data_IF_907711949149
#
_entry.id   IF_907711949149
#
_cell.length_a   1.000
_cell.length_b   1.000
_cell.length_c   1.000
_cell.angle_alpha   90.00
_cell.angle_beta   90.00
_cell.angle_gamma   90.00
#
_symmetry.space_group_name_H-M   'P 1'
#
loop_
_entity.id
_entity.type
_entity.pdbx_description
1 polymer ?
#
# COMPACT_ATOMS: atom_id res chain seq x y z
N UNK A 1 -0.44 55.71 16.03
CA UNK A 1 1.40 55.31 16.27
C UNK A 1 1.54 54.37 17.82
N UNK A 2 1.38 53.21 17.63
CA UNK A 2 1.73 52.54 18.72
C UNK A 2 1.74 50.98 18.08
N UNK A 3 3.06 50.58 17.40
CA UNK A 3 3.92 49.43 16.97
C UNK A 3 3.80 48.54 18.50
N UNK A 4 2.88 47.55 18.23
CA UNK A 4 3.59 46.35 19.41
C UNK A 4 3.58 45.00 17.84
N UNK A 5 5.03 44.28 18.52
CA UNK A 5 5.22 43.10 17.83
C UNK A 5 4.93 41.96 18.97
N UNK A 6 3.88 41.37 17.96
CA UNK A 6 3.50 39.92 18.05
C UNK A 6 5.10 39.10 17.62
N UNK A 7 5.94 38.96 18.22
CA UNK A 7 7.13 38.10 17.40
C UNK A 7 7.05 36.52 18.21
N UNK A 8 5.98 35.41 18.13
CA UNK A 8 5.90 34.71 18.66
C UNK A 8 7.29 33.23 17.64
N UNK A 9 8.21 33.45 18.49
CA UNK A 9 9.43 32.52 18.08
C UNK A 9 8.97 31.39 18.04
N UNK A 10 9.10 30.66 17.15
CA UNK A 10 9.19 28.82 17.11
C UNK A 10 10.29 28.76 17.12
N UNK A 11 10.24 28.28 18.84
CA UNK A 11 11.03 26.98 19.53
C UNK A 11 11.17 26.06 18.74
N UNK A 12 12.12 25.14 18.16
CA UNK A 12 12.28 23.98 18.02
C UNK A 12 12.19 22.70 18.86
N UNK A 13 10.93 21.79 18.23
CA UNK A 13 11.49 20.61 19.54
C UNK A 13 12.06 19.65 19.49
N UNK A 14 13.13 19.57 20.41
CA UNK A 14 14.21 18.85 20.45
C UNK A 14 13.95 17.04 20.01
N UNK A 15 14.77 16.64 19.27
CA UNK A 15 14.46 15.39 18.45
C UNK A 15 14.72 14.25 19.45
N UNK A 16 14.72 14.38 20.67
CA UNK A 16 15.50 13.31 21.68
C UNK A 16 14.00 12.39 22.63
N UNK A 17 12.87 13.14 22.36
CA UNK A 17 11.51 12.66 23.25
C UNK A 17 10.75 11.96 22.24
N UNK A 18 10.79 11.81 20.80
CA UNK A 18 10.03 11.16 20.12
C UNK A 18 10.86 9.29 20.62
N UNK A 19 11.84 9.12 20.10
CA UNK A 19 12.41 8.13 20.40
C UNK A 19 12.57 7.32 21.45
N UNK A 20 11.50 7.75 23.19
CA UNK A 20 11.33 6.99 24.14
C UNK A 20 9.55 6.91 23.92
N UNK A 21 9.32 7.30 23.21
CA UNK A 21 7.39 7.08 22.71
C UNK A 21 7.41 6.02 22.02
N UNK A 22 8.21 5.30 21.40
CA UNK A 22 8.25 4.08 20.71
C UNK A 22 8.42 3.17 21.89
N UNK A 23 9.44 3.02 22.43
CA UNK A 23 10.04 1.61 23.47
C UNK A 23 9.10 1.88 24.74
N UNK A 24 8.44 2.81 25.23
CA UNK A 24 7.86 2.56 26.36
C UNK A 24 6.32 2.19 26.34
N UNK A 25 5.76 2.33 25.47
CA UNK A 25 4.41 0.96 24.50
C UNK A 25 4.28 0.06 24.75
N UNK A 26 6.10 -0.90 24.42
CA UNK A 26 5.76 -2.14 24.67
C UNK A 26 6.56 -2.66 25.67
N UNK A 27 6.44 -2.40 26.68
CA UNK A 27 6.71 -3.13 28.00
C UNK A 27 5.49 -3.11 28.58
N UNK A 28 4.66 -2.38 29.00
CA UNK A 28 3.77 -2.67 30.41
C UNK A 28 2.42 -3.01 29.73
N UNK A 29 2.39 -3.42 28.80
CA UNK A 29 0.65 -4.31 28.08
C UNK A 29 1.40 -5.78 27.71
N UNK A 30 2.11 -6.56 28.40
CA UNK A 30 2.51 -8.27 28.56
C UNK A 30 1.43 -8.55 29.05
N UNK A 31 0.55 -8.65 30.00
CA UNK A 31 0.61 -9.76 30.64
C UNK A 31 -1.09 -10.20 31.10
N UNK A 32 -1.74 -9.38 30.03
CA UNK A 32 -3.58 -9.68 30.35
C UNK A 32 -3.84 -9.98 29.37
N UNK A 33 -3.63 -9.58 27.88
CA UNK A 33 -4.15 -10.42 26.89
C UNK A 33 -4.68 -11.24 26.20
N UNK A 34 -3.64 -12.47 26.68
CA UNK A 34 -3.59 -13.69 26.38
C UNK A 34 -4.59 -14.23 26.67
N UNK A 35 -5.10 -13.89 28.22
CA UNK A 35 -6.16 -14.79 29.08
C UNK A 35 -7.63 -14.24 28.69
N UNK A 36 -7.52 -13.21 27.73
CA UNK A 36 -8.67 -12.45 27.34
C UNK A 36 -9.10 -13.52 25.90
N UNK A 37 -7.56 -13.93 24.94
CA UNK A 37 -8.04 -13.87 23.91
C UNK A 37 -8.26 -15.85 24.08
N UNK A 38 -7.91 -16.35 25.04
CA UNK A 38 -8.05 -17.75 25.62
C UNK A 38 -9.76 -17.73 25.28
N UNK A 39 -10.48 -16.89 25.75
CA UNK A 39 -11.80 -17.28 26.05
C UNK A 39 -13.00 -17.18 24.55
N UNK A 40 -12.37 -16.90 23.48
CA UNK A 40 -13.05 -16.72 22.14
C UNK A 40 -12.37 -17.66 21.52
N UNK A 41 -11.76 -18.81 21.69
CA UNK A 41 -10.98 -19.86 21.18
C UNK A 41 -11.67 -21.82 21.45
N UNK A 42 -12.11 -21.48 22.46
CA UNK A 42 -12.43 -22.57 22.94
C UNK A 42 -14.17 -23.46 22.32
N UNK A 43 -14.21 -23.30 21.17
CA UNK A 43 -15.50 -24.02 20.00
C UNK A 43 -15.06 -24.84 19.10
N UNK A 44 -14.49 -25.78 18.26
CA UNK A 44 -13.81 -25.82 17.60
C UNK A 44 -13.76 -27.40 17.47
N UNK A 45 -14.59 -28.29 17.91
CA UNK A 45 -14.34 -29.60 18.17
C UNK A 45 -14.83 -30.24 16.50
N UNK A 46 -13.63 -31.02 15.52
CA UNK A 46 -13.46 -31.93 14.28
C UNK A 46 -14.68 -32.49 14.14
N UNK A 47 -14.59 -32.39 12.82
CA UNK A 47 -15.57 -33.19 12.02
C UNK A 47 -14.65 -34.14 10.87
N UNK A 48 -14.96 -35.13 10.35
CA UNK A 48 -14.09 -35.39 9.26
C UNK A 48 -14.50 -35.71 7.91
N UNK A 49 -14.14 -35.62 6.80
CA UNK A 49 -14.51 -36.11 5.67
C UNK A 49 -14.20 -34.80 4.44
N UNK A 50 -13.22 -35.27 3.35
CA UNK A 50 -13.38 -35.23 1.91
C UNK A 50 -12.64 -33.64 1.32
N UNK A 51 -11.55 -34.44 0.71
CA UNK A 51 -10.17 -33.55 0.26
C UNK A 51 -10.73 -31.97 -0.33
N UNK A 52 -11.53 -31.43 -0.83
CA UNK A 52 -12.06 -30.24 -1.34
C UNK A 52 -12.66 -29.40 -0.08
N UNK A 53 -12.78 -30.04 0.67
CA UNK A 53 -12.92 -29.23 1.91
C UNK A 53 -11.94 -28.63 2.95
N UNK A 54 -10.88 -29.61 2.81
CA UNK A 54 -9.70 -29.26 3.37
C UNK A 54 -9.18 -27.38 2.89
N UNK A 55 -9.37 -27.40 1.72
CA UNK A 55 -8.24 -26.18 1.12
C UNK A 55 -9.58 -25.25 1.13
N UNK A 56 -10.90 -25.09 1.61
CA UNK A 56 -11.95 -24.58 1.93
C UNK A 56 -11.73 -23.88 3.44
N UNK A 57 -11.58 -24.59 4.27
CA UNK A 57 -11.10 -24.53 5.84
C UNK A 57 -9.87 -24.18 6.34
N UNK A 58 -8.90 -24.56 5.29
CA UNK A 58 -7.72 -23.71 5.28
C UNK A 58 -7.95 -22.03 4.94
N UNK A 59 -8.46 -21.41 3.89
CA UNK A 59 -8.98 -20.22 3.49
C UNK A 59 -9.78 -19.64 4.61
N UNK A 60 -10.76 -20.76 5.30
CA UNK A 60 -11.50 -19.66 6.24
C UNK A 60 -10.47 -19.39 8.12
N UNK A 61 -9.19 -20.73 7.86
CA UNK A 61 -8.35 -20.43 9.11
C UNK A 61 -7.62 -19.02 8.87
N UNK A 62 -7.23 -19.06 7.56
CA UNK A 62 -6.48 -17.88 7.05
C UNK A 62 -7.04 -16.79 7.40
N UNK A 63 -8.64 -16.77 6.90
CA UNK A 63 -8.99 -15.49 7.00
C UNK A 63 -9.41 -14.89 8.65
N UNK A 64 -10.03 -16.13 9.26
CA UNK A 64 -9.58 -15.30 10.81
C UNK A 64 -9.07 -15.45 11.45
N UNK A 65 -7.56 -15.81 11.00
CA UNK A 65 -5.77 -15.25 11.39
C UNK A 65 -5.86 -14.09 11.09
N UNK A 66 -6.55 -13.58 9.94
CA UNK A 66 -6.30 -12.25 9.62
C UNK A 66 -7.25 -11.27 10.07
N UNK A 67 -8.55 -11.49 9.90
CA UNK A 67 -9.37 -10.57 10.90
C UNK A 67 -9.13 -10.55 12.70
N UNK A 68 -8.02 -11.68 13.32
CA UNK A 68 -8.27 -11.30 14.29
C UNK A 68 -6.76 -10.76 14.87
N UNK A 69 -5.33 -10.57 13.45
CA UNK A 69 -4.90 -9.73 13.59
C UNK A 69 -5.01 -8.51 12.93
N UNK A 70 -5.82 -8.21 12.41
CA UNK A 70 -6.24 -7.01 11.75
C UNK A 70 -7.50 -6.07 13.33
N UNK A 71 -7.99 -6.82 14.00
CA UNK A 71 -8.53 -6.34 15.04
C UNK A 71 -7.88 -6.22 16.23
N UNK A 72 -6.71 -6.41 16.49
CA UNK A 72 -5.85 -6.19 17.72
C UNK A 72 -4.68 -4.75 16.95
N UNK A 73 -4.83 -4.30 15.06
CA UNK A 73 -4.34 -2.98 15.04
C UNK A 73 -5.35 -2.04 14.99
N UNK A 74 -6.75 -2.42 14.69
CA UNK A 74 -7.50 -1.36 15.43
C UNK A 74 -7.52 -1.15 16.38
N UNK A 75 -7.65 -1.88 17.25
CA UNK A 75 -7.87 -1.58 18.68
C UNK A 75 -7.38 -0.88 18.89
N UNK A 76 -5.23 -1.16 18.97
CA UNK A 76 -4.46 -0.39 19.13
C UNK A 76 -4.58 1.00 18.48
N UNK A 77 -4.93 1.50 17.42
CA UNK A 77 -4.90 2.79 17.02
C UNK A 77 -5.97 3.45 17.65
N UNK A 78 -7.77 3.18 18.09
CA UNK A 78 -8.50 3.64 18.66
C UNK A 78 -8.36 3.97 20.25
N UNK A 79 -7.51 2.78 21.08
CA UNK A 79 -6.79 2.97 22.20
C UNK A 79 -5.69 4.43 22.45
N UNK A 80 -4.93 4.38 20.80
CA UNK A 80 -4.08 5.40 21.01
C UNK A 80 -4.74 6.97 20.91
N UNK A 81 -5.86 7.09 19.92
CA UNK A 81 -6.51 8.19 19.45
C UNK A 81 -7.39 8.54 20.84
N UNK A 82 -8.44 7.32 21.67
CA UNK A 82 -8.74 7.63 23.09
C UNK A 82 -7.97 8.49 23.78
N UNK A 83 -6.49 7.68 24.35
CA UNK A 83 -5.56 8.47 24.91
C UNK A 83 -5.19 9.98 24.34
N UNK A 84 -4.83 10.13 23.23
CA UNK A 84 -4.49 11.31 22.95
C UNK A 84 -5.35 12.54 22.67
N UNK A 85 -6.51 11.84 23.13
CA UNK A 85 -7.63 13.14 23.31
C UNK A 85 -8.40 12.49 25.07
N UNK A 86 -8.08 12.15 25.82
CA UNK A 86 -8.39 11.92 27.25
C UNK A 86 -9.87 11.09 26.96
N UNK A 87 -10.52 10.76 26.12
CA UNK A 87 -11.42 9.65 26.49
C UNK A 87 -11.23 8.91 26.35
N UNK A 88 -12.32 7.95 27.13
CA UNK A 88 -12.55 6.42 27.31
C UNK A 88 -13.24 5.81 26.33
N UNK A 89 -13.44 4.90 25.94
CA UNK A 89 -14.43 4.52 24.59
C UNK A 89 -14.48 2.72 24.53
N UNK A 90 -15.60 3.05 25.42
CA UNK A 90 -16.52 1.48 25.88
C UNK A 90 -15.79 0.20 24.97
N UNK A 91 -15.58 -1.01 25.83
CA UNK A 91 -15.12 -2.37 24.24
C UNK A 91 -15.83 -2.51 23.70
N UNK A 92 -17.55 -2.60 23.48
CA UNK A 92 -18.17 -2.90 22.50
C UNK A 92 -18.12 -1.95 21.22
N UNK A 93 -17.90 -0.69 21.59
CA UNK A 93 -17.56 0.54 20.46
C UNK A 93 -16.10 0.01 19.69
N UNK A 94 -14.83 -0.26 20.56
CA UNK A 94 -13.85 -0.97 20.12
C UNK A 94 -14.09 -1.84 19.07
N UNK A 95 -14.63 -2.88 19.53
CA UNK A 95 -14.72 -3.82 18.73
C UNK A 95 -15.94 -3.84 17.63
N UNK A 96 -16.75 -3.04 17.18
CA UNK A 96 -17.69 -2.23 16.23
C UNK A 96 -16.84 -1.55 15.32
N UNK A 97 -15.97 -0.82 15.80
CA UNK A 97 -14.87 0.07 14.64
C UNK A 97 -14.21 -0.89 13.94
N UNK A 98 -13.53 -1.98 14.50
CA UNK A 98 -12.58 -3.04 14.03
C UNK A 98 -13.04 -3.67 12.95
N UNK A 99 -14.47 -4.22 13.04
CA UNK A 99 -15.30 -4.62 12.64
C UNK A 99 -15.78 -3.97 11.10
N UNK A 100 -16.23 -2.73 11.61
CA UNK A 100 -16.69 -1.78 10.01
C UNK A 100 -15.10 -1.31 9.45
N UNK A 101 -13.81 -1.17 10.35
CA UNK A 101 -13.04 -1.00 9.51
C UNK A 101 -12.59 -2.26 8.83
N UNK A 102 -12.58 -3.52 8.71
CA UNK A 102 -12.40 -4.57 8.07
C UNK A 102 -12.88 -4.78 6.66
N UNK A 103 -14.54 -4.36 7.36
CA UNK A 103 -15.59 -4.61 6.64
C UNK A 103 -15.41 -3.44 5.25
N UNK A 104 -14.66 -2.30 5.37
CA UNK A 104 -14.14 -1.31 4.66
C UNK A 104 -13.25 -1.57 3.76
N UNK A 105 -11.96 -2.09 4.74
CA UNK A 105 -10.87 -3.00 3.69
C UNK A 105 -11.10 -3.54 2.39
N UNK A 106 -12.53 -4.53 2.71
CA UNK A 106 -12.40 -5.89 2.00
C UNK A 106 -13.06 -5.06 0.77
N UNK A 107 -14.41 -3.49 0.91
CA UNK A 107 -14.60 -2.89 -0.31
C UNK A 107 -13.72 -2.04 -0.46
N UNK A 108 -12.55 -1.27 0.18
CA UNK A 108 -11.37 -0.92 -0.94
C UNK A 108 -10.32 -1.53 -1.40
N UNK A 109 -10.24 -2.96 -1.01
CA UNK A 109 -9.71 -3.79 -1.99
C UNK A 109 -10.02 -3.65 -3.45
N UNK A 110 -11.73 -4.18 -3.39
CA UNK A 110 -12.04 -4.32 -4.91
C UNK A 110 -12.09 -3.01 -5.37
N UNK A 111 -12.61 -2.01 -5.24
CA UNK A 111 -12.49 -0.67 -5.51
C UNK A 111 -10.78 0.25 -6.16
N UNK A 112 -9.68 -0.47 -5.78
CA UNK A 112 -8.17 -0.21 -6.24
C UNK A 112 -7.75 -0.82 -6.87
N UNK A 113 -8.49 -2.56 -7.41
CA UNK A 113 -8.38 -3.27 -8.20
C UNK A 113 -9.02 -2.85 -9.34
N UNK A 114 -10.30 -2.43 -8.85
CA UNK A 114 -10.99 -1.87 -10.14
C UNK A 114 -10.24 -0.66 -10.87
N UNK A 115 -9.76 0.52 -10.13
CA UNK A 115 -9.36 1.24 -10.75
C UNK A 115 -7.86 0.72 -11.45
N UNK A 116 -7.13 0.06 -10.92
CA UNK A 116 -6.05 -0.35 -11.56
C UNK A 116 -6.55 -1.07 -13.03
N UNK A 117 -7.25 -1.88 -12.81
CA UNK A 117 -7.92 -2.40 -14.60
C UNK A 117 -8.54 -1.20 -15.53
N UNK A 118 -9.30 -0.70 -15.01
CA UNK A 118 -9.58 0.55 -15.76
C UNK A 118 -8.18 1.37 -16.60
N UNK A 119 -7.19 1.58 -15.67
CA UNK A 119 -6.18 2.27 -16.58
C UNK A 119 -5.04 1.63 -17.15
N UNK A 120 -5.72 -0.31 -17.55
CA UNK A 120 -5.00 -1.09 -18.13
C UNK A 120 -3.81 -1.42 -17.39
N UNK A 121 -3.75 -1.57 -16.61
CA UNK A 121 -2.88 -2.11 -15.67
C UNK A 121 -2.95 -3.43 -14.74
N UNK A 122 -2.24 -4.15 -14.26
CA UNK A 122 -2.40 -5.45 -13.36
C UNK A 122 -2.01 -5.24 -11.90
N UNK A 123 -1.18 -4.07 -11.52
CA UNK A 123 -0.73 -3.93 -10.36
C UNK A 123 -1.40 -2.46 -9.80
N UNK A 124 -1.79 -2.39 -8.37
CA UNK A 124 -2.20 -1.13 -7.93
C UNK A 124 -1.14 -0.25 -7.78
N UNK A 125 -1.31 1.31 -8.18
CA UNK A 125 -0.03 2.39 -7.76
C UNK A 125 -0.82 3.53 -6.82
N UNK A 126 -0.24 3.98 -6.89
CA UNK A 126 -0.40 5.46 -5.73
C UNK A 126 -2.06 6.16 -6.34
N UNK A 127 -1.64 6.06 -7.36
CA UNK A 127 -2.81 6.87 -7.47
C UNK A 127 -4.34 6.35 -7.99
N UNK A 128 -4.32 5.13 -7.59
CA UNK A 128 -5.74 3.96 -7.79
C UNK A 128 -6.07 4.33 -5.85
N UNK A 129 -5.21 4.13 -5.00
CA UNK A 129 -5.00 4.79 -3.99
C UNK A 129 -5.61 6.09 -3.48
N UNK A 130 -5.40 6.97 -3.89
CA UNK A 130 -5.45 8.25 -4.15
C UNK A 130 -7.10 8.91 -5.07
N UNK A 131 -7.33 7.60 -5.94
CA UNK A 131 -9.09 8.14 -6.32
C UNK A 131 -10.03 6.90 -5.52
N UNK A 132 -9.75 6.29 -4.86
CA UNK A 132 -10.48 5.62 -3.76
C UNK A 132 -11.10 7.12 -2.58
N UNK A 133 -10.35 8.14 -2.70
CA UNK A 133 -10.93 9.00 -1.55
C UNK A 133 -11.52 10.34 -2.25
N UNK A 134 -11.88 9.98 -3.48
CA UNK A 134 -12.15 10.84 -4.38
C UNK A 134 -14.03 11.75 -3.97
N UNK A 135 -14.32 10.99 -3.22
CA UNK A 135 -15.58 11.38 -2.41
C UNK A 135 -15.60 12.22 -1.04
N UNK A 136 -14.19 12.49 -1.27
CA UNK A 136 -13.82 13.27 0.59
C UNK A 136 -12.60 14.21 -0.60
N UNK A 137 -12.86 15.42 -0.74
CA UNK A 137 -11.73 16.41 -0.81
C UNK A 137 -10.91 16.35 -0.24
N UNK A 138 -11.23 16.41 1.31
CA UNK A 138 -10.07 16.69 2.26
C UNK A 138 -9.14 15.71 2.36
N UNK A 139 -9.81 14.53 2.26
CA UNK A 139 -9.11 12.88 2.69
C UNK A 139 -8.32 13.12 0.97
N UNK A 140 -8.24 13.49 0.15
CA UNK A 140 -7.62 13.35 -1.01
C UNK A 140 -6.43 14.70 -1.23
N UNK A 141 -6.79 15.42 -0.64
CA UNK A 141 -5.93 16.77 0.07
C UNK A 141 -4.82 16.06 0.52
N UNK A 142 -5.00 15.38 1.36
CA UNK A 142 -4.09 14.87 2.66
C UNK A 142 -2.79 13.92 2.09
N UNK A 143 -3.60 13.26 1.18
CA UNK A 143 -3.11 11.63 0.89
C UNK A 143 -2.08 12.44 -0.55
N UNK A 144 -2.62 13.61 -1.21
CA UNK A 144 -1.86 13.88 -2.50
C UNK A 144 -0.11 14.38 -1.66
N UNK A 145 0.19 15.41 -0.64
CA UNK A 145 1.18 15.39 -0.27
C UNK A 145 2.04 14.05 0.17
N UNK A 146 1.37 13.04 0.78
CA UNK A 146 2.19 11.49 1.26
C UNK A 146 2.87 11.42 0.56
N UNK A 147 2.15 11.21 -0.81
CA UNK A 147 2.18 10.14 -1.77
C UNK A 147 3.90 10.91 -2.31
N UNK A 148 3.64 11.89 -2.35
CA UNK A 148 4.80 13.08 -3.14
C UNK A 148 6.28 12.93 -2.15
N UNK A 149 5.69 12.52 -0.88
CA UNK A 149 6.72 12.32 0.28
C UNK A 149 7.54 10.65 0.01
N UNK A 150 6.28 9.83 -0.21
CA UNK A 150 6.97 8.88 0.06
C UNK A 150 7.44 8.72 -1.40
N UNK A 151 7.73 8.68 -2.42
CA UNK A 151 8.43 8.53 -3.78
C UNK A 151 9.84 9.72 -3.68
N UNK A 152 9.42 10.87 -2.65
CA UNK A 152 11.06 11.67 -2.33
C UNK A 152 12.10 10.64 -1.14
N UNK A 153 11.25 9.33 -0.63
CA UNK A 153 12.02 8.72 -0.02
C UNK A 153 11.99 7.09 -0.41
N UNK A 154 12.17 6.84 -1.25
CA UNK A 154 12.34 5.90 -1.94
C UNK A 154 13.69 5.84 -2.78
N UNK A 155 14.62 5.22 -2.15
CA UNK A 155 15.90 4.77 -2.38
C UNK A 155 16.04 4.80 -4.34
N UNK A 156 16.65 5.40 -5.11
CA UNK A 156 16.87 5.10 -5.99
C UNK A 156 17.64 3.95 -6.61
N UNK A 157 16.77 2.78 -6.67
CA UNK A 157 17.51 1.74 -6.98
C UNK A 157 18.74 1.80 -8.49
N UNK A 158 20.16 2.05 -8.43
CA UNK A 158 20.83 2.88 -9.16
C UNK A 158 20.38 1.50 -10.37
N UNK A 159 19.66 1.87 -11.34
CA UNK A 159 20.06 1.12 -12.62
C UNK A 159 20.93 2.05 -12.75
N UNK A 160 22.17 1.95 -13.28
CA UNK A 160 23.29 2.29 -13.66
C UNK A 160 23.57 0.78 -14.85
N UNK A 161 22.60 1.58 -15.98
CA UNK A 161 22.91 0.79 -17.06
C UNK A 161 23.61 1.61 -17.91
N UNK A 162 24.81 0.80 -17.77
CA UNK A 162 26.35 1.40 -18.70
C UNK A 162 25.89 1.97 -20.00
N UNK A 163 25.95 3.30 -20.41
CA UNK A 163 25.93 3.98 -21.82
C UNK A 163 27.23 2.91 -22.37
N UNK A 164 27.24 2.15 -23.48
CA UNK A 164 27.86 2.01 -24.33
C UNK A 164 27.86 2.67 -25.67
N UNK A 165 28.60 3.63 -26.07
CA UNK A 165 28.58 4.16 -27.26
C UNK A 165 29.95 3.65 -27.38
N UNK A 166 29.63 3.03 -28.70
CA UNK A 166 31.04 2.79 -29.75
C UNK A 166 30.19 1.66 -30.93
N UNK A 167 30.47 1.94 -32.01
CA UNK A 167 31.13 2.48 -32.79
C UNK A 167 30.68 2.44 -34.41
N UNK A 168 30.41 3.26 -35.20
CA UNK A 168 30.05 2.93 -36.42
C UNK A 168 31.51 2.35 -37.45
N UNK A 169 30.64 1.28 -38.20
CA UNK A 169 31.78 0.76 -39.64
C UNK A 169 31.24 0.05 -40.36
N UNK A 170 31.22 0.68 -41.38
CA UNK A 170 30.07 -0.16 -42.77
C UNK A 170 31.09 -1.10 -43.87
N UNK A 171 30.67 -1.88 -44.63
CA UNK A 171 31.01 -2.66 -45.13
C UNK A 171 31.27 -4.28 -45.52
N UNK A 172 30.66 -4.87 -46.58
CA UNK A 172 31.27 -5.23 -47.42
C UNK A 172 31.08 -7.17 -47.96
N UNK A 173 30.03 -7.76 -48.31
CA UNK A 173 30.27 -8.64 -49.47
C UNK A 173 29.97 -10.07 -48.85
N UNK A 174 28.70 -10.66 -50.04
CA UNK A 174 29.24 -11.63 -50.72
C UNK A 174 27.71 -11.95 -51.93
N UNK A 175 28.56 -11.58 -53.13
CA UNK A 175 28.79 -12.21 -54.50
C UNK A 175 27.38 -13.32 -54.83
N UNK A 176 26.39 -12.88 -56.04
CA UNK A 176 26.51 -13.39 -57.45
C UNK A 176 25.89 -14.31 -57.67
N UNK A 177 25.22 -14.22 -59.24
CA UNK A 177 24.68 -14.91 -59.93
C UNK A 177 23.15 -15.39 -60.67
N UNK A 178 22.75 -14.83 -61.67
CA UNK A 178 23.31 -14.49 -62.55
C UNK A 178 22.02 -13.59 -63.51
N UNK A 179 22.11 -12.87 -64.33
CA UNK A 179 22.29 -12.97 -66.10
C UNK A 179 21.02 -13.15 -66.99
N UNK A 180 20.23 -12.15 -67.45
CA UNK A 180 20.00 -12.17 -68.72
C UNK A 180 18.99 -11.31 -69.32
N UNK A 181 19.59 -10.05 -70.40
CA UNK A 181 19.49 -9.41 -71.67
C UNK A 181 18.24 -8.96 -71.35
N UNK A 182 18.30 -7.56 -71.71
CA UNK A 182 16.96 -6.68 -72.85
C UNK A 182 17.07 -7.15 -74.05
N UNK A 183 15.43 -6.50 -75.06
CA UNK A 183 15.62 -4.93 -75.25
C UNK A 183 14.21 -4.54 -74.67
N UNK A 184 14.23 -3.25 -74.63
CA UNK A 184 13.47 -2.31 -75.71
C UNK A 184 12.49 -2.35 -75.95
N UNK A 185 11.71 -0.85 -75.96
CA UNK A 185 10.34 -0.27 -76.56
C UNK A 185 9.86 0.89 -75.79
N UNK A 186 10.27 1.77 -75.58
CA UNK A 186 8.98 2.74 -75.88
C UNK A 186 8.44 3.41 -76.71
N UNK A 187 7.99 4.03 -77.44
CA UNK A 187 7.11 5.09 -76.47
C UNK A 187 5.32 5.36 -77.11
N UNK A 188 5.07 6.31 -76.35
CA UNK A 188 3.76 6.82 -76.50
C UNK A 188 2.14 6.54 -76.09
N UNK A 189 1.58 7.29 -75.28
CA UNK A 189 0.88 8.57 -75.26
C UNK A 189 0.32 9.18 -73.82
#
# INVERSE_FOLDING_TARGET
RIRSSVVAVLSPVPAHIEQQRQCSCSRSLGEDWESRSFKIRESAEMEDGNGSDLEREEGDSVGELLRDRFRLSAISIVEAQAKKNEIEISEPITAYISDLAFKFTEQLGKDVELFAQHGGRKCVNMEDVILSTHRNEYLTSLLRPLSNELRAKEPQSERKRKKTSSSKREDANNTSNKGNNVPHLSPDQ
#
